data_IF_009650612509
#
_entry.id   IF_009650612509
#
_cell.length_a   1.000
_cell.length_b   1.000
_cell.length_c   1.000
_cell.angle_alpha   90.00
_cell.angle_beta   90.00
_cell.angle_gamma   90.00
#
_symmetry.space_group_name_H-M   'P 1'
#
loop_
_entity.id
_entity.type
_entity.pdbx_description
1 polymer ?
#
# COMPACT_ATOMS: atom_id res chain seq x y z
N UNK A 1 25.53 15.20 1.58
CA UNK A 1 24.53 15.00 2.31
C UNK A 1 23.22 14.03 1.71
N UNK A 2 23.76 12.80 1.82
CA UNK A 2 22.99 11.43 1.06
C UNK A 2 20.92 11.56 1.82
N UNK A 3 20.39 12.12 0.92
CA UNK A 3 18.97 11.83 1.33
C UNK A 3 18.69 10.38 1.27
N UNK A 4 17.93 9.76 2.48
CA UNK A 4 17.43 8.50 2.25
C UNK A 4 16.64 8.20 1.58
N UNK A 5 17.19 7.35 0.78
CA UNK A 5 15.43 6.84 0.37
C UNK A 5 14.04 6.46 1.32
N UNK A 6 13.18 6.95 1.08
CA UNK A 6 11.86 6.13 2.12
C UNK A 6 11.62 4.69 1.21
N UNK A 7 11.56 3.88 2.22
CA UNK A 7 10.95 2.50 1.37
C UNK A 7 9.71 2.94 0.78
N UNK A 8 9.73 2.64 -0.67
CA UNK A 8 8.06 3.22 -1.03
C UNK A 8 6.92 1.85 -0.33
N UNK A 9 6.19 2.58 -0.34
CA UNK A 9 4.67 1.88 -0.19
C UNK A 9 4.44 0.79 -0.77
N UNK A 10 4.73 0.60 -2.02
CA UNK A 10 4.98 -0.37 -3.22
C UNK A 10 5.27 -1.99 -1.88
N UNK A 11 5.61 -1.94 -1.67
CA UNK A 11 7.12 -3.01 -0.77
C UNK A 11 5.46 -3.32 0.41
N UNK A 12 4.81 -2.44 0.65
CA UNK A 12 4.14 -2.65 2.23
C UNK A 12 2.74 -3.10 2.08
N UNK A 13 2.74 -3.47 0.48
CA UNK A 13 1.43 -4.12 0.16
C UNK A 13 0.94 -5.64 0.01
N UNK A 14 2.59 -5.84 -1.03
CA UNK A 14 2.40 -6.63 -1.93
C UNK A 14 2.96 -8.26 -0.87
N UNK A 15 3.60 -7.53 0.41
CA UNK A 15 4.46 -8.48 1.28
C UNK A 15 3.18 -9.69 1.90
N UNK A 16 1.98 -9.31 2.01
CA UNK A 16 0.77 -9.71 2.66
C UNK A 16 0.38 -11.07 1.90
N UNK A 17 0.99 -11.26 0.90
CA UNK A 17 0.14 -12.44 -0.11
C UNK A 17 1.13 -13.12 -0.85
N UNK A 18 2.76 -12.72 -0.74
CA UNK A 18 3.15 -14.32 -1.63
C UNK A 18 3.91 -15.36 -0.51
N UNK A 19 4.16 -16.64 -1.23
CA UNK A 19 4.97 -17.77 -0.58
C UNK A 19 6.45 -17.31 0.47
N UNK A 20 5.73 -18.07 1.71
CA UNK A 20 6.87 -18.63 2.80
C UNK A 20 8.12 -17.93 3.14
N UNK A 21 9.05 -18.03 2.27
CA UNK A 21 10.23 -17.51 2.65
C UNK A 21 11.19 -15.98 2.57
N UNK A 22 10.34 -15.64 1.60
CA UNK A 22 10.13 -13.54 1.50
C UNK A 22 9.71 -13.46 2.66
N UNK A 23 8.70 -14.06 3.30
CA UNK A 23 7.87 -13.31 4.14
C UNK A 23 9.11 -12.97 5.77
N UNK A 24 9.80 -14.21 5.69
CA UNK A 24 11.03 -13.82 7.63
C UNK A 24 11.34 -12.30 6.68
N UNK A 25 12.36 -12.08 5.75
CA UNK A 25 12.78 -10.87 5.66
C UNK A 25 11.61 -9.55 4.83
N UNK A 26 10.76 -9.91 4.60
CA UNK A 26 9.79 -9.09 4.77
C UNK A 26 8.70 -9.00 5.98
N UNK A 27 9.02 -9.67 7.08
CA UNK A 27 8.58 -9.19 8.24
C UNK A 27 9.04 -8.02 9.06
N UNK A 28 10.69 -7.90 9.10
CA UNK A 28 10.89 -6.72 9.89
C UNK A 28 10.93 -5.22 8.86
N UNK A 29 10.38 -5.40 7.79
CA UNK A 29 10.28 -4.16 6.80
C UNK A 29 9.12 -3.99 7.20
N UNK A 30 8.03 -4.75 7.31
CA UNK A 30 6.65 -4.90 7.63
C UNK A 30 6.42 -4.26 9.30
N UNK A 31 7.20 -5.07 10.52
CA UNK A 31 7.08 -4.35 11.62
C UNK A 31 7.79 -2.50 11.37
N UNK A 32 8.92 -2.30 10.94
CA UNK A 32 9.71 -1.39 10.50
C UNK A 32 7.96 -0.03 9.99
N UNK A 33 7.88 -0.77 8.75
CA UNK A 33 6.72 0.20 8.10
C UNK A 33 5.28 0.89 8.91
N UNK A 34 4.90 -0.62 9.85
CA UNK A 34 4.17 -0.11 11.03
C UNK A 34 4.61 1.09 11.76
N UNK A 35 5.73 1.14 12.33
CA UNK A 35 6.68 1.82 12.94
C UNK A 35 6.67 2.92 12.40
N UNK A 36 6.80 3.04 10.96
CA UNK A 36 7.07 4.64 10.54
C UNK A 36 5.26 5.32 10.42
N UNK A 37 4.79 4.33 10.55
CA UNK A 37 2.88 4.72 9.72
C UNK A 37 2.62 5.41 11.39
N UNK A 38 2.80 4.60 12.53
CA UNK A 38 2.66 4.89 13.68
C UNK A 38 3.06 6.15 14.57
N UNK A 39 4.43 6.76 14.08
CA UNK A 39 5.35 7.88 13.43
C UNK A 39 4.90 8.81 13.51
N UNK A 40 4.68 9.04 12.05
CA UNK A 40 3.50 9.87 11.62
C UNK A 40 2.14 9.78 12.01
N UNK A 41 1.36 9.17 12.05
CA UNK A 41 0.09 9.31 13.10
C UNK A 41 0.50 10.13 14.37
N UNK A 42 1.14 9.81 14.97
CA UNK A 42 1.78 11.19 16.14
C UNK A 42 2.16 11.80 16.21
N UNK A 43 2.68 12.87 15.20
CA UNK A 43 2.52 13.70 14.06
C UNK A 43 1.43 14.69 14.32
N UNK A 44 0.80 13.75 13.47
CA UNK A 44 -0.79 14.28 12.87
C UNK A 44 -1.49 14.66 14.24
N UNK A 45 -1.28 13.87 15.27
CA UNK A 45 -2.14 13.44 16.66
C UNK A 45 -1.51 15.33 17.36
N UNK A 46 0.04 15.02 17.40
CA UNK A 46 0.61 16.03 17.88
C UNK A 46 0.13 17.55 17.57
N UNK A 47 0.00 17.46 16.25
CA UNK A 47 -0.55 18.62 15.49
C UNK A 47 -2.33 19.47 15.84
N UNK A 48 -3.23 18.24 16.27
CA UNK A 48 -4.32 18.44 16.62
C UNK A 48 -4.52 19.06 17.66
N UNK A 49 -3.65 18.01 18.52
CA UNK A 49 -3.84 19.24 19.91
C UNK A 49 -2.89 20.12 20.14
N UNK A 50 -2.16 20.50 19.57
CA UNK A 50 -1.57 22.24 19.26
C UNK A 50 -3.00 22.89 18.33
N UNK A 51 -3.69 22.62 17.92
CA UNK A 51 -4.68 23.28 17.46
C UNK A 51 -5.42 24.17 18.61
N UNK A 52 -5.49 25.84 18.08
CA UNK A 52 -6.08 26.73 18.97
C UNK A 52 -7.78 26.62 18.90
N UNK A 53 -8.76 27.24 19.57
CA UNK A 53 -10.01 26.78 19.16
C UNK A 53 -10.60 27.55 18.12
N UNK A 54 -9.82 28.69 17.94
CA UNK A 54 -10.31 28.93 16.43
C UNK A 54 -10.11 28.84 15.14
N UNK A 55 -9.00 27.82 15.26
CA UNK A 55 -8.19 27.23 14.04
C UNK A 55 -9.45 25.99 14.08
N UNK A 56 -9.83 24.89 15.31
CA UNK A 56 -10.66 24.06 15.63
C UNK A 56 -11.85 24.33 15.12
N UNK A 57 -12.41 25.77 15.29
CA UNK A 57 -13.87 26.19 14.40
C UNK A 57 -13.80 26.39 13.09
N UNK A 58 -13.04 26.62 12.95
CA UNK A 58 -12.33 27.00 11.07
C UNK A 58 -12.74 25.44 10.32
N UNK A 59 -11.97 24.35 10.77
CA UNK A 59 -12.32 23.13 10.22
C UNK A 59 -13.48 22.64 10.60
N UNK A 60 -14.25 23.23 11.77
CA UNK A 60 -15.74 22.36 12.02
C UNK A 60 -16.70 23.03 10.92
N UNK A 61 -16.36 24.24 10.25
CA UNK A 61 -17.15 24.80 9.48
C UNK A 61 -17.65 23.82 8.27
N UNK A 62 -16.88 23.80 7.49
CA UNK A 62 -16.83 22.41 6.59
C UNK A 62 -17.15 20.98 7.12
N UNK A 63 -17.10 20.77 8.34
CA UNK A 63 -17.46 19.42 8.71
C UNK A 63 -17.89 18.83 10.19
N UNK A 64 -18.78 18.23 10.71
CA UNK A 64 -19.01 18.17 11.97
C UNK A 64 -17.97 17.42 12.49
N UNK A 65 -16.28 17.66 13.03
CA UNK A 65 -15.71 16.88 13.43
C UNK A 65 -15.53 17.73 14.92
N UNK A 66 -15.43 16.10 15.85
CA UNK A 66 -15.15 16.01 17.19
C UNK A 66 -13.72 15.56 17.01
N UNK A 67 -13.15 16.82 17.56
CA UNK A 67 -11.67 16.99 17.68
C UNK A 67 -11.03 16.05 18.98
N UNK A 68 -12.11 15.95 19.66
CA UNK A 68 -11.97 14.77 21.30
C UNK A 68 -11.99 13.71 20.71
N UNK A 69 -12.75 13.20 19.78
CA UNK A 69 -12.86 11.80 19.61
C UNK A 69 -11.80 11.05 18.86
N UNK A 70 -11.38 12.24 17.41
CA UNK A 70 -10.73 12.27 16.72
C UNK A 70 -9.34 11.99 17.85
N UNK A 71 -8.27 12.66 18.36
CA UNK A 71 -7.32 12.63 19.55
C UNK A 71 -7.44 10.93 20.60
N UNK A 72 -8.40 11.19 20.74
CA UNK A 72 -8.70 9.56 21.67
C UNK A 72 -8.47 8.22 20.56
N UNK A 73 -9.39 8.46 19.30
CA UNK A 73 -8.90 7.38 18.29
C UNK A 73 -7.29 7.62 17.65
N UNK A 74 -6.64 8.48 17.20
CA UNK A 74 -5.60 8.50 17.60
C UNK A 74 -4.77 8.12 18.38
N UNK A 75 -4.77 8.12 19.73
CA UNK A 75 -4.03 8.08 20.60
C UNK A 75 -3.92 6.56 21.43
N UNK A 76 -5.22 5.94 21.11
CA UNK A 76 -5.01 4.63 21.49
C UNK A 76 -4.82 3.30 20.08
N UNK A 77 -5.15 3.82 19.17
CA UNK A 77 -4.25 3.34 18.07
C UNK A 77 -3.19 2.86 17.53
N UNK A 78 -2.86 1.66 17.61
CA UNK A 78 -1.20 0.82 17.06
C UNK A 78 -0.39 0.89 18.37
N UNK A 79 -1.16 1.08 19.42
CA UNK A 79 0.11 0.65 20.97
C UNK A 79 0.57 -0.35 21.09
N UNK A 80 -0.25 -1.58 20.83
CA UNK A 80 0.57 -3.12 20.35
C UNK A 80 0.19 -3.41 19.06
N UNK A 81 0.58 -4.19 18.65
CA UNK A 81 0.63 -5.40 17.60
C UNK A 81 0.78 -6.92 17.78
N UNK A 82 -0.20 -7.65 18.10
CA UNK A 82 0.31 -9.31 18.06
C UNK A 82 0.17 -9.64 16.77
N UNK A 83 1.02 -10.74 16.80
CA UNK A 83 1.30 -11.31 15.43
C UNK A 83 1.37 -12.78 15.65
N UNK A 84 1.05 -13.76 15.15
CA UNK A 84 0.87 -15.58 15.04
C UNK A 84 2.53 -15.77 14.12
N UNK A 85 3.21 -16.28 14.65
CA UNK A 85 3.90 -16.56 13.37
C UNK A 85 3.92 -18.34 13.62
N UNK A 86 3.26 -18.46 12.25
CA UNK A 86 3.62 -20.28 11.86
C UNK A 86 4.49 -20.93 11.17
N UNK A 87 5.62 -21.41 11.94
CA UNK A 87 6.81 -21.67 11.91
C UNK A 87 6.70 -23.16 10.62
N UNK A 88 5.59 -23.59 10.89
CA UNK A 88 5.42 -24.97 10.13
C UNK A 88 5.24 -24.53 8.58
N UNK A 89 4.64 -23.37 8.36
CA UNK A 89 4.35 -23.19 6.95
C UNK A 89 4.83 -21.21 6.69
N UNK A 90 6.41 -21.06 7.77
CA UNK A 90 7.00 -20.12 7.65
C UNK A 90 6.16 -18.88 7.32
N UNK A 91 5.11 -18.73 7.79
CA UNK A 91 3.79 -17.55 7.71
C UNK A 91 3.74 -16.62 8.87
N UNK A 92 3.67 -15.69 8.72
CA UNK A 92 3.28 -14.18 10.18
C UNK A 92 2.57 -13.27 9.57
N UNK A 93 1.11 -13.58 11.00
CA UNK A 93 -0.09 -13.36 10.19
C UNK A 93 -0.26 -11.91 11.58
N UNK A 94 -0.76 -10.98 11.77
CA UNK A 94 -1.34 -9.85 12.60
C UNK A 94 -2.42 -10.42 12.80
N UNK A 95 -2.40 -10.71 14.64
CA UNK A 95 -3.45 -11.38 14.47
C UNK A 95 -4.47 -10.41 15.79
N UNK A 96 -3.57 -9.45 16.40
CA UNK A 96 -4.23 -8.63 17.04
C UNK A 96 -3.78 -7.33 17.54
N UNK A 97 -4.47 -6.04 17.11
CA UNK A 97 -4.01 -4.96 17.30
C UNK A 97 -5.20 -3.82 17.84
N UNK A 98 -5.15 -2.70 18.40
CA UNK A 98 -5.92 -1.94 18.42
C UNK A 98 -5.82 -0.60 17.09
N UNK A 99 -7.13 -0.75 16.95
CA UNK A 99 -7.45 0.21 15.30
C UNK A 99 -8.34 1.32 15.66
N UNK A 100 -7.71 2.37 15.30
CA UNK A 100 -9.24 3.45 15.10
C UNK A 100 -9.91 3.53 13.86
N UNK A 101 -10.09 2.39 12.84
CA UNK A 101 -10.37 2.49 11.92
C UNK A 101 -10.11 4.07 11.02
N UNK A 102 -9.76 5.22 11.37
CA UNK A 102 -10.10 5.68 10.79
C UNK A 102 -8.54 6.30 9.61
N UNK A 103 -8.99 5.61 8.26
CA UNK A 103 -7.77 5.61 7.20
C UNK A 103 -7.34 7.04 6.70
N UNK A 104 -8.52 8.15 7.12
CA UNK A 104 -7.79 9.05 6.72
C UNK A 104 -6.92 10.24 7.61
N UNK A 105 -6.84 9.46 8.16
CA UNK A 105 -5.86 10.57 9.40
C UNK A 105 -5.07 9.45 9.76
N UNK A 106 -5.33 8.30 10.06
CA UNK A 106 -4.04 7.18 10.69
C UNK A 106 -3.38 6.33 9.20
N UNK A 107 -2.15 6.45 9.29
CA UNK A 107 -1.30 5.73 8.71
C UNK A 107 -1.50 4.22 8.29
N UNK A 108 -1.45 3.87 9.42
CA UNK A 108 -1.59 2.82 9.92
C UNK A 108 -3.04 1.72 10.10
N UNK A 109 -4.04 2.41 9.86
CA UNK A 109 -5.18 1.96 9.48
C UNK A 109 -5.66 2.15 8.16
N UNK A 110 -4.73 3.41 7.42
CA UNK A 110 -4.61 3.22 5.80
C UNK A 110 -3.88 2.30 5.21
N UNK A 111 -3.13 1.50 5.59
CA UNK A 111 -2.19 0.32 5.11
C UNK A 111 -3.00 -0.70 5.40
N UNK A 112 -3.69 -0.86 6.31
CA UNK A 112 -4.43 -2.15 6.63
C UNK A 112 -5.57 -2.18 5.95
N UNK A 113 -6.22 -1.13 5.66
CA UNK A 113 -7.37 -0.79 4.84
C UNK A 113 -7.08 -1.23 3.06
N UNK A 114 -5.75 -0.82 2.38
CA UNK A 114 -5.03 -1.01 1.62
C UNK A 114 -5.06 -2.14 1.11
N UNK A 115 -4.48 -3.23 2.27
CA UNK A 115 -4.05 -4.19 1.74
C UNK A 115 -5.70 -5.29 1.99
N UNK A 116 -6.85 -4.86 2.41
CA UNK A 116 -7.66 -5.87 2.72
C UNK A 116 -8.79 -5.26 1.45
N UNK A 117 -8.33 -3.90 0.69
CA UNK A 117 -8.58 -3.79 -0.87
C UNK A 117 -8.04 -4.65 -1.80
N UNK A 118 -6.84 -4.69 -1.64
CA UNK A 118 -6.09 -5.36 -2.28
C UNK A 118 -6.49 -6.96 -2.41
N UNK A 119 -6.56 -7.50 -1.60
CA UNK A 119 -6.75 -8.77 -1.05
C UNK A 119 -8.24 -9.33 -2.25
N UNK A 120 -9.91 -8.53 -1.58
CA UNK A 120 -10.87 -8.71 -1.79
C UNK A 120 -10.70 -7.97 -3.34
N UNK A 121 -10.39 -7.07 -4.27
CA UNK A 121 -10.27 -7.33 -5.40
C UNK A 121 -9.40 -7.97 -6.28
N UNK A 122 -8.40 -8.98 -5.80
CA UNK A 122 -7.26 -9.68 -6.58
C UNK A 122 -8.24 -10.90 -6.81
N UNK A 123 -9.17 -11.64 -5.43
CA UNK A 123 -9.62 -12.75 -5.76
C UNK A 123 -10.54 -12.85 -6.52
N UNK A 124 -11.30 -11.38 -6.79
CA UNK A 124 -12.09 -11.04 -8.20
C UNK A 124 -11.50 -11.13 -9.47
N UNK A 125 -10.33 -10.33 -9.45
CA UNK A 125 -9.55 -10.55 -10.82
C UNK A 125 -9.24 -12.02 -11.28
N UNK A 126 -8.91 -12.67 -10.08
CA UNK A 126 -8.65 -14.12 -10.22
C UNK A 126 -9.33 -14.79 -11.53
N UNK A 127 -11.03 -14.69 -10.77
CA UNK A 127 -12.66 -15.05 -10.80
C UNK A 127 -12.85 -14.55 -12.42
N UNK A 128 -12.74 -13.11 -12.70
CA UNK A 128 -12.89 -13.04 -14.40
C UNK A 128 -11.70 -12.99 -15.14
N UNK A 129 -10.41 -13.15 -14.53
CA UNK A 129 -9.32 -14.13 -16.00
C UNK A 129 -9.89 -15.22 -16.12
N UNK A 130 -10.01 -15.89 -14.94
CA UNK A 130 -10.26 -17.55 -15.26
C UNK A 130 -11.55 -17.76 -16.29
N UNK A 131 -12.62 -16.65 -15.93
CA UNK A 131 -13.57 -16.92 -16.98
C UNK A 131 -13.50 -16.12 -18.69
N UNK A 132 -12.02 -15.29 -18.64
CA UNK A 132 -11.55 -14.85 -20.08
C UNK A 132 -10.59 -14.40 -20.08
N UNK A 133 -9.35 -15.43 -20.50
CA UNK A 133 -8.22 -15.34 -20.16
C UNK A 133 -7.78 -14.32 -21.29
N UNK A 134 -8.36 -13.81 -22.01
CA UNK A 134 -7.87 -12.53 -23.02
C UNK A 134 -7.88 -11.33 -22.15
N UNK A 135 -8.45 -10.93 -21.45
CA UNK A 135 -8.66 -9.85 -20.57
C UNK A 135 -6.97 -9.07 -19.86
N UNK A 136 -6.68 -7.97 -20.25
CA UNK A 136 -5.19 -7.79 -19.43
C UNK A 136 -5.67 -6.37 -18.52
N UNK A 137 -4.85 -6.36 -17.69
CA UNK A 137 -5.23 -5.12 -16.34
C UNK A 137 -4.41 -3.79 -17.09
N UNK A 138 -5.03 -2.94 -17.18
CA UNK A 138 -4.09 -1.93 -17.18
C UNK A 138 -3.86 -0.53 -16.24
N UNK A 139 -3.83 0.23 -15.71
CA UNK A 139 -3.70 1.56 -15.19
C UNK A 139 -4.36 2.47 -16.00
N UNK A 140 -4.79 3.02 -15.70
CA UNK A 140 -5.71 4.79 -15.82
C UNK A 140 -5.38 5.78 -15.11
N UNK A 141 -4.53 6.76 -15.50
CA UNK A 141 -4.70 7.84 -14.62
C UNK A 141 -5.40 9.46 -15.21
N UNK A 142 -6.20 9.62 -14.68
CA UNK A 142 -7.43 10.73 -15.00
C UNK A 142 -6.64 12.01 -13.92
N UNK A 143 -6.45 13.46 -14.67
CA UNK A 143 -6.52 14.59 -13.83
C UNK A 143 -7.01 15.17 -14.59
N UNK A 144 -7.23 16.69 -13.25
CA UNK A 144 -7.81 17.67 -13.34
C UNK A 144 -6.71 18.78 -13.44
N UNK A 145 -6.37 20.08 -13.73
CA UNK A 145 -6.36 21.09 -13.26
C UNK A 145 -6.11 21.30 -12.06
N UNK A 146 -5.32 21.66 -11.30
CA UNK A 146 -4.80 22.09 -10.10
C UNK A 146 -5.42 23.71 -9.82
N UNK A 147 -5.43 23.58 -8.75
CA UNK A 147 -6.33 24.77 -7.77
C UNK A 147 -6.20 24.86 -6.39
N UNK A 148 -6.35 26.11 -5.86
CA UNK A 148 -6.14 26.41 -4.46
C UNK A 148 -7.08 25.70 -3.67
N UNK A 149 -8.78 25.81 -3.87
CA UNK A 149 -9.65 25.33 -3.64
C UNK A 149 -9.59 23.65 -2.99
N UNK A 150 -9.43 22.88 -2.55
CA UNK A 150 -9.73 21.65 -1.91
C UNK A 150 -11.00 20.90 -3.07
N UNK A 151 -11.90 21.68 -2.45
CA UNK A 151 -13.50 21.44 -2.37
C UNK A 151 -13.87 21.43 -4.00
N UNK A 152 -13.61 22.60 -4.41
CA UNK A 152 -14.00 22.65 -6.15
C UNK A 152 -13.15 21.97 -6.53
N UNK A 153 -12.08 21.53 -6.66
CA UNK A 153 -10.97 20.49 -7.59
C UNK A 153 -11.45 19.19 -7.23
N UNK A 154 -11.48 18.72 -5.83
CA UNK A 154 -12.08 17.23 -5.71
C UNK A 154 -13.43 16.98 -6.43
N UNK A 155 -14.38 17.98 -5.81
CA UNK A 155 -15.95 17.63 -6.83
C UNK A 155 -15.81 17.86 -8.14
N UNK A 156 -14.90 18.68 -8.69
CA UNK A 156 -14.64 18.69 -10.05
C UNK A 156 -14.32 17.27 -10.85
N UNK A 157 -13.22 16.70 -9.86
CA UNK A 157 -12.56 15.50 -10.75
C UNK A 157 -13.53 14.39 -10.53
N UNK A 158 -14.64 14.52 -9.07
CA UNK A 158 -15.41 13.36 -8.42
C UNK A 158 -16.47 13.28 -9.54
N UNK A 159 -16.66 14.69 -10.03
CA UNK A 159 -18.11 14.64 -11.17
C UNK A 159 -17.78 14.48 -12.37
N UNK A 160 -16.51 14.77 -13.23
CA UNK A 160 -16.34 14.04 -14.32
C UNK A 160 -15.87 12.98 -14.03
N UNK A 161 -15.42 11.97 -13.44
CA UNK A 161 -14.85 10.78 -13.16
C UNK A 161 -16.80 9.97 -13.27
N UNK A 162 -17.47 10.41 -12.62
CA UNK A 162 -18.94 9.86 -12.61
C UNK A 162 -19.62 9.84 -14.17
N UNK A 163 -19.29 11.53 -14.81
CA UNK A 163 -19.89 11.27 -16.15
C UNK A 163 -19.12 10.91 -17.08
N UNK A 164 -17.64 10.22 -16.39
CA UNK A 164 -17.49 9.20 -17.58
C UNK A 164 -18.00 8.12 -17.34
N UNK A 165 -18.11 7.34 -16.43
CA UNK A 165 -18.85 6.14 -15.80
C UNK A 165 -20.77 6.07 -16.43
N UNK A 166 -21.21 7.68 -16.30
CA UNK A 166 -21.89 7.43 -17.04
C UNK A 166 -22.25 7.31 -18.41
N UNK A 167 -21.13 8.07 -19.23
CA UNK A 167 -21.32 7.56 -20.13
C UNK A 167 -20.75 6.28 -20.83
N UNK A 168 -19.69 5.79 -20.31
CA UNK A 168 -19.81 4.28 -20.62
C UNK A 168 -21.49 3.56 -20.47
N UNK A 169 -21.96 3.64 -19.46
CA UNK A 169 -22.93 2.83 -19.33
C UNK A 169 -23.95 3.15 -20.31
N UNK A 170 -23.97 4.32 -20.61
CA UNK A 170 -25.36 5.17 -21.23
C UNK A 170 -25.03 4.67 -22.71
N UNK A 171 -23.46 4.41 -23.21
CA UNK A 171 -22.94 3.39 -24.48
C UNK A 171 -23.55 2.23 -24.49
N UNK A 172 -22.89 1.41 -23.54
CA UNK A 172 -23.31 -0.11 -23.36
C UNK A 172 -24.61 -0.42 -23.56
N UNK A 173 -25.38 0.45 -22.43
CA UNK A 173 -27.12 0.11 -23.01
C UNK A 173 -28.32 0.71 -23.17
N UNK A 174 -27.40 1.41 -23.93
CA UNK A 174 -28.64 2.40 -24.85
C UNK A 174 -27.95 2.51 -26.18
N UNK A 175 -26.89 2.62 -26.21
CA UNK A 175 -25.75 2.60 -27.56
C UNK A 175 -25.75 4.17 -27.89
N UNK A 176 -25.93 5.04 -27.01
CA UNK A 176 -25.79 6.51 -26.70
C UNK A 176 -24.55 7.52 -26.52
N UNK A 177 -23.88 7.67 -27.31
CA UNK A 177 -22.94 8.77 -27.63
C UNK A 177 -21.50 7.48 -27.28
N UNK A 178 -20.26 7.86 -27.93
CA UNK A 178 -19.45 7.54 -27.62
C UNK A 178 -18.75 7.37 -26.63
N UNK A 179 -18.04 6.16 -26.17
CA UNK A 179 -17.01 6.29 -25.12
C UNK A 179 -15.65 5.35 -24.54
N UNK A 180 -14.36 6.03 -24.89
CA UNK A 180 -13.60 5.46 -24.95
C UNK A 180 -13.35 4.31 -23.60
N UNK A 181 -13.90 4.58 -22.78
CA UNK A 181 -14.06 3.75 -21.46
C UNK A 181 -15.08 2.50 -21.68
N UNK A 182 -15.69 2.53 -22.66
CA UNK A 182 -17.01 1.49 -22.87
C UNK A 182 -16.10 0.16 -23.24
N UNK A 183 -14.76 0.32 -24.00
CA UNK A 183 -14.33 -0.67 -24.32
C UNK A 183 -13.60 -1.77 -23.25
N UNK A 184 -13.54 -1.33 -21.70
CA UNK A 184 -13.50 -1.77 -20.83
C UNK A 184 -14.48 -2.37 -20.20
N UNK A 185 -14.14 -4.35 -19.59
CA UNK A 185 -15.36 -4.90 -19.08
C UNK A 185 -15.35 -4.29 -17.52
N UNK A 186 -14.63 -3.86 -17.38
CA UNK A 186 -14.76 -3.46 -15.71
C UNK A 186 -13.60 -2.91 -15.37
N UNK A 187 -13.71 -2.13 -13.77
CA UNK A 187 -12.41 -1.45 -13.47
C UNK A 187 -12.48 -1.23 -11.28
N UNK A 188 -11.65 -0.92 -11.26
CA UNK A 188 -11.83 -0.21 -9.62
C UNK A 188 -10.87 0.82 -10.25
N UNK A 189 -11.31 2.13 -8.88
CA UNK A 189 -10.85 3.18 -9.16
C UNK A 189 -10.56 3.80 -7.74
N UNK A 190 -9.33 4.61 -7.28
CA UNK A 190 -9.79 5.44 -6.33
C UNK A 190 -8.97 6.88 -5.98
N UNK A 191 -9.70 7.85 -5.74
CA UNK A 191 -9.47 9.33 -5.77
C UNK A 191 -7.71 9.33 -4.80
N UNK A 192 -6.83 10.25 -5.70
CA UNK A 192 -5.35 10.72 -4.70
C UNK A 192 -5.65 12.04 -4.62
N UNK A 193 -4.96 12.89 -3.53
CA UNK A 193 -4.97 13.80 -2.91
C UNK A 193 -3.37 14.62 -3.10
N UNK A 194 -2.79 15.02 -4.12
CA UNK A 194 -1.56 15.59 -3.29
C UNK A 194 -1.44 17.42 -3.55
N UNK A 195 -0.80 18.07 -3.05
CA UNK A 195 -0.37 19.23 -3.00
C UNK A 195 0.94 19.96 -3.42
N UNK A 196 1.17 20.75 -4.26
CA UNK A 196 2.11 21.62 -4.72
C UNK A 196 1.84 23.19 -4.19
N UNK A 197 2.96 23.72 -5.18
CA UNK A 197 2.94 25.76 -5.15
C UNK A 197 1.94 25.72 -5.30
N UNK A 198 1.35 24.82 -6.65
CA UNK A 198 0.59 25.09 -7.93
C UNK A 198 -1.25 25.04 -6.89
N UNK A 199 -1.19 24.71 -5.77
CA UNK A 199 -2.33 24.34 -4.98
C UNK A 199 -2.23 22.70 -5.21
N UNK A 200 -4.17 22.42 -4.62
CA UNK A 200 -4.39 20.84 -4.61
C UNK A 200 -4.48 20.57 -5.70
N UNK A 201 -3.96 18.99 -6.47
CA UNK A 201 -3.76 18.14 -7.48
C UNK A 201 -4.30 17.19 -7.24
N UNK A 202 -5.58 16.78 -7.44
CA UNK A 202 -6.54 15.22 -7.19
C UNK A 202 -6.06 14.35 -8.50
N UNK A 203 -5.84 13.07 -8.20
CA UNK A 203 -6.06 12.44 -9.54
C UNK A 203 -7.03 11.23 -9.64
N UNK A 204 -7.18 10.38 -9.99
CA UNK A 204 -8.29 9.52 -10.35
C UNK A 204 -7.25 8.18 -10.90
N UNK A 205 -7.30 7.40 -10.38
CA UNK A 205 -6.52 5.84 -10.51
C UNK A 205 -7.09 4.78 -10.87
N UNK A 206 -7.01 4.16 -12.14
CA UNK A 206 -8.06 3.02 -11.98
C UNK A 206 -7.32 1.96 -12.45
N UNK A 207 -7.59 0.69 -12.34
CA UNK A 207 -7.31 -0.29 -12.81
C UNK A 207 -8.57 -1.00 -13.93
N UNK A 208 -8.64 -0.89 -14.86
CA UNK A 208 -9.17 -1.40 -16.14
C UNK A 208 -8.75 -2.48 -16.64
N UNK A 209 -9.64 -3.68 -17.15
CA UNK A 209 -9.88 -4.64 -17.88
C UNK A 209 -10.04 -4.29 -19.21
N UNK A 210 -9.30 -4.73 -20.00
CA UNK A 210 -9.51 -4.67 -21.18
C UNK A 210 -8.67 -5.98 -22.31
N UNK A 211 -9.92 -5.74 -23.09
CA UNK A 211 -9.09 -6.62 -24.24
C UNK A 211 -7.90 -6.15 -25.47
N UNK A 212 -7.00 -6.94 -25.82
CA UNK A 212 -5.67 -6.22 -26.46
C UNK A 212 -6.49 -6.19 -28.00
N UNK A 213 -7.03 -6.88 -27.99
CA UNK A 213 -7.95 -6.74 -29.66
C UNK A 213 -8.73 -5.47 -29.76
N UNK A 214 -9.57 -5.20 -28.65
CA UNK A 214 -10.18 -3.91 -28.75
C UNK A 214 -9.78 -2.72 -27.21
N UNK A 215 -8.48 -1.78 -27.57
CA UNK A 215 -8.22 -1.20 -26.71
C UNK A 215 -8.95 0.15 -26.96
N UNK A 216 -8.32 1.05 -25.83
CA UNK A 216 -8.70 2.40 -26.11
C UNK A 216 -7.81 3.05 -26.63
N UNK A 217 -8.11 4.14 -27.48
CA UNK A 217 -7.60 4.88 -28.26
C UNK A 217 -6.44 6.11 -27.67
N UNK A 218 -5.41 5.24 -27.35
CA UNK A 218 -4.16 5.87 -26.20
C UNK A 218 -2.59 5.58 -27.05
N UNK A 219 -1.91 5.93 -27.06
CA UNK A 219 -0.66 5.58 -27.58
C UNK A 219 0.39 5.07 -26.67
N UNK A 220 0.26 3.91 -25.87
CA UNK A 220 0.89 3.28 -24.65
C UNK A 220 2.23 2.43 -25.22
N UNK A 221 1.82 1.95 -26.41
CA UNK A 221 3.05 1.02 -26.96
C UNK A 221 4.15 2.02 -27.51
N UNK A 222 3.91 3.22 -27.97
CA UNK A 222 4.91 4.35 -28.28
C UNK A 222 5.74 5.18 -26.73
N UNK A 223 5.18 4.64 -25.58
CA UNK A 223 5.43 4.87 -24.20
C UNK A 223 7.13 5.42 -23.98
N UNK A 224 7.75 6.12 -23.99
CA UNK A 224 9.17 6.49 -23.87
C UNK A 224 9.47 5.74 -22.13
N UNK A 225 10.38 4.82 -22.50
CA UNK A 225 11.27 4.28 -21.27
C UNK A 225 11.55 5.56 -19.98
N UNK A 226 10.80 4.83 -18.71
CA UNK A 226 11.34 6.05 -17.63
C UNK A 226 12.21 5.13 -16.94
N UNK A 227 13.18 5.97 -16.80
CA UNK A 227 14.31 5.88 -15.90
C UNK A 227 14.18 6.64 -14.29
N UNK A 228 14.82 5.25 -13.47
CA UNK A 228 14.71 5.70 -11.98
C UNK A 228 15.95 6.61 -11.91
N UNK A 229 15.76 7.57 -10.41
CA UNK A 229 17.15 8.42 -10.36
C UNK A 229 18.27 7.82 -10.86
N UNK A 230 18.92 6.50 -10.64
CA UNK A 230 20.07 6.10 -10.19
C UNK A 230 20.48 5.91 -12.19
N UNK A 231 19.58 5.43 -12.77
CA UNK A 231 19.87 5.66 -14.14
C UNK A 231 19.47 6.64 -14.91
N UNK A 232 18.93 7.62 -14.31
CA UNK A 232 18.68 8.88 -15.02
C UNK A 232 20.08 9.85 -14.99
N UNK A 233 20.39 9.37 -13.52
CA UNK A 233 21.87 10.05 -13.57
C UNK A 233 23.26 10.14 -14.35
N UNK A 234 22.96 8.60 -14.90
CA UNK A 234 24.05 8.41 -15.59
C UNK A 234 23.85 8.31 -17.03
N UNK A 235 22.92 8.96 -17.17
CA UNK A 235 22.87 9.33 -18.81
C UNK A 235 23.59 11.30 -19.07
N UNK A 236 24.38 10.78 -20.12
CA UNK A 236 24.99 12.02 -20.37
C UNK A 236 23.97 13.47 -20.67
N UNK A 237 24.35 14.59 -20.91
CA UNK A 237 23.08 15.75 -20.75
C UNK A 237 22.65 15.22 -22.16
N UNK A 238 22.81 14.63 -23.39
CA UNK A 238 23.21 14.63 -24.79
C UNK A 238 21.68 13.00 -24.58
N UNK A 239 21.89 12.50 -24.21
CA UNK A 239 20.92 11.91 -23.73
C UNK A 239 19.74 12.01 -22.80
N UNK A 240 19.59 12.47 -21.84
CA UNK A 240 18.38 13.39 -20.87
C UNK A 240 18.12 13.85 -21.92
N UNK A 241 18.71 15.07 -22.93
CA UNK A 241 17.85 16.11 -23.90
C UNK A 241 17.04 15.48 -24.68
N UNK A 242 17.74 14.25 -25.24
CA UNK A 242 16.97 12.87 -26.21
C UNK A 242 15.59 12.36 -26.03
N UNK A 243 16.05 12.15 -24.33
CA UNK A 243 14.73 11.03 -23.42
C UNK A 243 13.66 12.57 -23.49
N UNK A 244 14.19 13.60 -22.76
CA UNK A 244 13.06 14.71 -22.56
C UNK A 244 12.45 15.24 -23.88
N UNK A 245 13.12 14.93 -25.19
CA UNK A 245 12.36 15.06 -26.43
C UNK A 245 11.03 14.16 -26.80
N UNK A 246 11.70 12.92 -26.23
CA UNK A 246 10.97 11.92 -26.49
C UNK A 246 9.53 11.79 -25.81
N UNK A 247 9.78 12.29 -24.36
CA UNK A 247 8.47 12.44 -23.41
C UNK A 247 8.25 13.73 -24.41
N UNK A 248 8.33 14.67 -24.60
CA UNK A 248 7.63 15.76 -25.08
C UNK A 248 6.50 15.09 -25.91
N UNK A 249 7.13 14.51 -27.50
CA UNK A 249 6.85 14.23 -28.10
C UNK A 249 5.55 12.80 -27.83
N UNK A 250 6.02 12.26 -27.40
CA UNK A 250 5.12 11.37 -26.88
C UNK A 250 3.59 11.88 -26.04
N UNK A 251 4.02 13.18 -25.20
CA UNK A 251 2.96 13.82 -24.81
C UNK A 251 1.67 14.31 -25.67
N UNK A 252 2.19 15.14 -26.60
CA UNK A 252 1.86 15.61 -27.81
C UNK A 252 0.76 14.54 -28.18
N UNK A 253 1.72 13.48 -28.57
CA UNK A 253 0.70 12.09 -28.87
C UNK A 253 -0.63 11.64 -27.71
N UNK A 254 -0.11 11.74 -26.71
CA UNK A 254 -0.97 11.09 -26.05
C UNK A 254 -1.95 12.03 -25.74
N UNK A 255 -1.91 13.44 -25.78
CA UNK A 255 -2.90 14.81 -25.32
C UNK A 255 -4.02 14.81 -26.81
N UNK A 256 -3.73 14.03 -27.75
CA UNK A 256 -4.38 13.95 -29.25
C UNK A 256 -5.18 12.82 -29.25
N UNK A 257 -4.81 11.87 -27.95
CA UNK A 257 -6.02 10.32 -28.41
C UNK A 257 -7.55 10.55 -28.41
N UNK A 258 -8.01 9.76 -28.44
CA UNK A 258 -9.00 9.64 -28.50
C UNK A 258 -10.07 9.91 -26.51
N UNK A 259 -8.83 9.14 -25.92
CA UNK A 259 -9.43 9.21 -24.65
C UNK A 259 -8.87 10.75 -24.02
N UNK A 260 -7.97 11.46 -24.72
CA UNK A 260 -7.81 12.64 -23.70
C UNK A 260 -9.11 13.59 -24.67
N UNK A 261 -8.93 13.40 -26.01
CA UNK A 261 -10.49 14.22 -26.03
C UNK A 261 -11.51 14.01 -25.59
N UNK A 262 -11.87 12.86 -24.92
CA UNK A 262 -13.02 12.30 -24.28
C UNK A 262 -13.10 13.25 -22.87
N UNK A 263 -11.85 13.00 -22.02
CA UNK A 263 -11.86 13.55 -20.84
C UNK A 263 -12.12 15.24 -20.72
N UNK A 264 -11.02 16.02 -22.09
CA UNK A 264 -11.60 17.36 -21.78
C UNK A 264 -12.77 17.65 -22.34
N UNK A 265 -13.19 17.00 -23.20
CA UNK A 265 -14.77 17.08 -22.82
C UNK A 265 -15.55 16.96 -21.97
N UNK A 266 -14.97 16.20 -21.04
CA UNK A 266 -15.88 15.29 -19.59
C UNK A 266 -15.33 17.45 -18.56
N UNK A 267 -14.27 17.44 -18.82
CA UNK A 267 -13.63 18.06 -17.74
C UNK A 267 -13.73 19.83 -18.13
N UNK A 268 -13.41 19.95 -19.17
CA UNK A 268 -13.41 21.41 -19.96
C UNK A 268 -12.10 22.25 -19.36
N UNK A 269 -11.15 21.74 -18.77
CA UNK A 269 -9.96 21.83 -18.39
C UNK A 269 -8.61 21.37 -18.49
N UNK A 270 -8.89 20.17 -18.53
CA UNK A 270 -7.54 18.97 -18.72
C UNK A 270 -7.95 17.87 -19.60
N UNK A 271 -6.84 17.72 -20.37
CA UNK A 271 -6.87 16.46 -21.23
C UNK A 271 -5.46 15.57 -20.63
N UNK A 272 -5.27 15.79 -19.75
CA UNK A 272 -3.52 14.85 -19.24
C UNK A 272 -4.80 13.81 -18.45
N UNK A 273 -4.36 12.87 -19.39
CA UNK A 273 -4.55 11.20 -19.57
C UNK A 273 -3.32 9.94 -19.33
N UNK A 274 -3.75 9.59 -18.82
CA UNK A 274 -1.96 8.25 -19.10
C UNK A 274 -2.82 6.66 -18.76
N UNK A 275 -2.64 6.02 -19.76
CA UNK A 275 -2.88 4.80 -19.79
C UNK A 275 -1.57 3.80 -19.74
N UNK A 276 -1.52 2.97 -19.41
CA UNK A 276 -0.30 1.42 -19.24
C UNK A 276 -1.00 0.37 -18.91
N UNK A 277 -0.19 -1.05 -19.45
CA UNK A 277 -0.39 -2.06 -19.06
C UNK A 277 0.54 -2.27 -17.85
N UNK A 278 -0.38 -3.47 -17.14
CA UNK A 278 0.43 -3.31 -15.73
C UNK A 278 1.31 -4.77 -16.26
N UNK A 279 2.16 -4.87 -16.24
CA UNK A 279 3.41 -5.81 -16.86
C UNK A 279 3.67 -6.44 -15.61
N UNK A 280 3.94 -7.38 -15.24
CA UNK A 280 3.81 -8.84 -14.33
C UNK A 280 3.15 -9.02 -13.46
N UNK A 281 3.14 -9.00 -12.15
CA UNK A 281 2.27 -9.22 -11.37
C UNK A 281 0.94 -8.39 -11.12
N UNK A 282 -0.18 -9.07 -11.54
CA UNK A 282 -1.35 -7.85 -11.39
C UNK A 282 -1.78 -7.74 -10.07
N UNK A 283 -1.15 -7.56 -8.73
CA UNK A 283 -1.40 -7.70 -7.82
C UNK A 283 -0.57 -6.41 -6.99
N UNK A 284 0.04 -5.86 -8.51
CA UNK A 284 0.95 -4.44 -8.42
C UNK A 284 0.27 -3.24 -8.91
N UNK A 285 -0.77 -3.38 -9.42
CA UNK A 285 -1.74 -2.40 -9.96
C UNK A 285 -2.69 -2.43 -9.01
N UNK A 286 -3.49 -3.22 -8.44
CA UNK A 286 -4.42 -3.18 -7.09
C UNK A 286 -3.77 -2.18 -6.21
N UNK A 287 -2.05 -2.81 -5.84
CA UNK A 287 -1.31 -2.13 -5.27
C UNK A 287 -1.54 -1.08 -5.19
N UNK A 288 -1.37 -0.33 -6.33
CA UNK A 288 -0.84 0.78 -7.05
C UNK A 288 -1.84 2.10 -6.58
N UNK A 289 -3.15 1.06 -7.35
CA UNK A 289 -4.92 2.32 -6.97
C UNK A 289 -4.76 2.14 -5.60
N UNK A 290 -5.14 1.22 -4.63
CA UNK A 290 -5.17 1.59 -3.55
C UNK A 290 -3.85 1.92 -2.67
N UNK A 291 -2.98 2.12 -2.50
CA UNK A 291 -1.70 3.06 -2.30
C UNK A 291 -2.01 4.34 -2.77
N UNK A 292 -2.79 5.15 -3.53
CA UNK A 292 -2.80 6.61 -3.35
C UNK A 292 -4.22 6.78 -2.71
N UNK A 293 -5.15 6.25 -2.91
CA UNK A 293 -6.87 6.63 -1.72
C UNK A 293 -5.88 7.07 0.29
N UNK A 294 -4.96 6.90 0.03
CA UNK A 294 -4.13 7.31 1.27
C UNK A 294 -3.00 7.41 1.85
N UNK A 295 -2.80 7.85 0.58
CA UNK A 295 -1.28 8.67 0.74
C UNK A 295 -1.38 9.96 1.18
N UNK A 296 -1.31 9.91 2.54
CA UNK A 296 -1.14 10.92 3.27
C UNK A 296 0.24 11.66 4.00
N UNK A 297 1.27 10.69 3.44
CA UNK A 297 2.43 10.92 4.03
C UNK A 297 3.07 12.16 3.45
N UNK A 298 2.99 12.75 2.36
CA UNK A 298 3.46 13.83 1.51
C UNK A 298 2.86 14.85 1.75
N UNK A 299 1.60 14.98 2.68
CA UNK A 299 0.81 15.99 3.17
C UNK A 299 1.40 16.85 4.11
N UNK A 300 1.43 17.52 4.39
CA UNK A 300 2.04 18.85 6.18
C UNK A 300 0.92 17.69 7.34
N UNK A 301 1.21 17.80 8.36
CA UNK A 301 -0.36 17.71 9.20
C UNK A 301 -1.45 18.56 8.83
N UNK A 302 -1.39 20.32 9.27
CA UNK A 302 -2.14 20.76 8.63
C UNK A 302 -3.32 20.94 7.36
N UNK A 303 -2.27 20.05 6.54
CA UNK A 303 -3.23 19.78 5.05
C UNK A 303 -3.71 18.77 5.43
N UNK A 304 -2.96 17.23 5.96
CA UNK A 304 -4.07 15.73 6.25
C UNK A 304 -5.66 16.66 7.15
N UNK A 305 -5.58 17.71 8.17
CA UNK A 305 -6.51 17.54 9.04
C UNK A 305 -7.69 18.81 7.65
N UNK A 306 -7.37 19.71 6.90
CA UNK A 306 -7.90 20.42 6.18
C UNK A 306 -8.77 18.85 4.74
N UNK A 307 -8.18 17.98 4.48
CA UNK A 307 -8.26 17.01 3.52
C UNK A 307 -8.71 16.45 4.42
N UNK A 308 -8.98 15.85 5.52
CA UNK A 308 -9.99 14.93 6.29
C UNK A 308 -11.25 16.08 6.51
N UNK A 309 -11.11 16.80 6.96
CA UNK A 309 -12.10 17.44 7.27
C UNK A 309 -13.46 17.89 5.98
N UNK A 310 -12.64 17.72 4.58
CA UNK A 310 -13.68 18.09 3.61
C UNK A 310 -14.03 16.24 2.74
N UNK A 311 -13.06 15.21 2.92
CA UNK A 311 -12.75 13.85 2.70
C UNK A 311 -13.98 12.66 3.05
N UNK A 312 -14.47 13.73 4.39
CA UNK A 312 -15.23 12.53 5.74
C UNK A 312 -16.32 12.38 5.42
N UNK A 313 -16.43 11.19 5.01
CA UNK A 313 -17.58 10.43 5.06
C UNK A 313 -17.96 10.78 3.21
N UNK A 314 -16.91 10.88 2.55
CA UNK A 314 -17.11 11.11 0.67
C UNK A 314 -16.58 9.49 0.41
N UNK A 315 -16.89 8.87 -0.76
CA UNK A 315 -16.38 7.52 -1.36
C UNK A 315 -15.12 8.35 -2.27
N UNK A 316 -14.29 7.68 -1.50
CA UNK A 316 -13.05 7.57 -1.94
C UNK A 316 -12.80 6.52 -2.85
N UNK A 317 -13.16 5.56 -3.19
CA UNK A 317 -12.83 4.31 -3.97
C UNK A 317 -14.21 3.89 -4.46
N UNK A 318 -14.23 3.18 -6.23
CA UNK A 318 -15.41 2.58 -6.40
C UNK A 318 -14.84 1.10 -7.55
N UNK A 319 -15.80 0.75 -8.00
CA UNK A 319 -15.41 -0.37 -9.33
C UNK A 319 -16.80 0.04 -9.91
N UNK A 320 -16.48 -0.87 -10.97
CA UNK A 320 -17.76 -0.83 -12.14
C UNK A 320 -17.30 -1.72 -13.07
N UNK A 321 -18.21 -2.45 -13.71
CA UNK A 321 -18.26 -3.39 -14.66
C UNK A 321 -18.10 -5.30 -13.98
N UNK A 322 -16.93 -5.81 -14.03
CA UNK A 322 -16.73 -7.23 -13.67
C UNK A 322 -16.24 -6.96 -12.39
N UNK A 323 -16.08 -6.12 -11.93
CA UNK A 323 -15.58 -5.72 -10.56
C UNK A 323 -16.56 -5.03 -9.74
N UNK A 324 -17.93 -4.92 -10.20
CA UNK A 324 -19.49 -4.47 -9.20
C UNK A 324 -19.41 -5.97 -8.06
N UNK A 325 -19.47 -4.88 -6.66
CA UNK A 325 -20.17 -5.63 -6.09
C UNK A 325 -19.69 -6.54 -4.82
N UNK A 326 -17.78 -6.50 -5.45
CA UNK A 326 -17.00 -7.01 -4.18
C UNK A 326 -16.89 -6.48 -3.17
N UNK A 327 -17.36 -7.34 -2.30
CA UNK A 327 -17.44 -7.34 -0.86
C UNK A 327 -15.93 -7.34 0.14
N UNK A 328 -15.25 -5.75 0.37
CA UNK A 328 -14.20 -5.88 1.04
C UNK A 328 -13.95 -6.10 2.75
N UNK A 329 -13.28 -7.07 3.19
CA UNK A 329 -13.42 -7.67 4.50
C UNK A 329 -13.21 -6.30 5.44
N UNK A 330 -14.05 -6.50 6.42
CA UNK A 330 -14.16 -5.12 7.70
C UNK A 330 -13.04 -5.34 8.62
N UNK A 331 -12.64 -6.96 8.68
CA UNK A 331 -11.34 -7.26 10.04
C UNK A 331 -10.45 -6.68 9.52
N UNK A 332 -9.42 -5.77 10.32
CA UNK A 332 -7.92 -5.14 10.17
C UNK A 332 -7.04 -6.16 9.91
N UNK A 333 -7.03 -6.62 11.07
CA UNK A 333 -6.25 -8.01 11.26
C UNK A 333 -6.23 -8.95 10.01
N UNK A 334 -5.30 -9.90 9.86
CA UNK A 334 -5.21 -11.13 9.24
C UNK A 334 -5.98 -12.21 9.39
N UNK A 335 -6.51 -12.95 8.36
CA UNK A 335 -7.00 -14.50 8.36
C UNK A 335 -6.00 -15.09 9.29
N UNK A 336 -6.41 -15.54 9.98
CA UNK A 336 -5.29 -16.56 11.27
C UNK A 336 -5.44 -18.23 10.47
N UNK A 337 -4.53 -19.01 10.69
CA UNK A 337 -4.31 -20.12 10.03
C UNK A 337 -4.60 -20.97 11.53
N UNK A 338 -5.99 -21.47 11.34
CA UNK A 338 -6.29 -22.66 12.50
C UNK A 338 -5.90 -23.77 12.15
N UNK A 339 -5.54 -24.49 13.36
CA UNK A 339 -4.94 -25.69 13.70
C UNK A 339 -3.71 -25.67 13.86
N UNK A 340 -2.97 -25.18 13.14
CA UNK A 340 -1.83 -24.82 13.20
C UNK A 340 -0.90 -24.36 14.33
N UNK A 341 0.26 -24.64 14.94
CA UNK A 341 1.16 -24.36 15.74
C UNK A 341 1.69 -22.74 15.32
N UNK A 342 1.99 -21.90 16.48
CA UNK A 342 2.33 -20.74 16.14
C UNK A 342 2.80 -19.93 17.53
N UNK A 343 3.98 -19.13 17.50
CA UNK A 343 4.90 -18.39 18.36
C UNK A 343 3.74 -17.31 18.59
N UNK A 344 3.15 -16.57 19.66
CA UNK A 344 2.63 -15.01 19.72
C UNK A 344 3.44 -14.12 19.85
N UNK A 345 3.69 -13.41 19.05
CA UNK A 345 4.95 -12.36 19.04
C UNK A 345 4.10 -11.03 19.44
N UNK A 346 4.69 -10.78 20.50
CA UNK A 346 3.64 -9.33 21.47
C UNK A 346 4.36 -8.23 21.37
N UNK A 347 4.36 -7.12 20.59
CA UNK A 347 5.12 -5.60 20.78
C UNK A 347 4.39 -4.82 20.68
N UNK A 348 5.11 -3.96 21.07
CA UNK A 348 4.59 -2.62 21.83
C UNK A 348 5.07 -1.23 21.18
N UNK A 349 4.69 -0.43 21.17
CA UNK A 349 5.18 1.12 20.50
C UNK A 349 5.91 1.72 21.38
N UNK A 350 7.08 2.12 21.59
CA UNK A 350 8.19 2.74 22.08
C UNK A 350 8.70 4.06 21.05
N UNK A 351 9.02 4.64 21.82
CA UNK A 351 10.27 5.88 20.92
C UNK A 351 11.05 5.81 19.95
N UNK A 352 11.24 4.17 19.88
CA UNK A 352 12.26 3.78 18.80
C UNK A 352 11.32 3.11 18.11
N UNK A 353 10.06 2.99 18.31
CA UNK A 353 9.22 2.48 16.98
C UNK A 353 8.68 1.04 17.60
N UNK A 354 8.24 -0.10 17.24
CA UNK A 354 8.11 -1.02 17.69
C UNK A 354 8.54 -2.04 18.23
N UNK A 355 8.63 -2.55 19.44
CA UNK A 355 9.76 -3.30 20.37
C UNK A 355 9.29 -4.51 20.65
N UNK A 356 9.26 -5.75 20.29
CA UNK A 356 9.30 -7.24 20.60
C UNK A 356 9.11 -6.98 22.40
N UNK A 357 8.31 -7.71 22.55
CA UNK A 357 8.11 -7.74 24.09
C UNK A 357 7.87 -8.92 24.77
N UNK A 358 7.15 -9.83 24.06
CA UNK A 358 7.33 -11.42 24.67
C UNK A 358 6.63 -12.20 23.19
N UNK A 359 7.54 -13.53 23.12
CA UNK A 359 7.09 -14.14 22.35
C UNK A 359 6.75 -15.39 23.00
N UNK A 360 5.57 -16.09 22.94
CA UNK A 360 4.72 -17.34 24.00
C UNK A 360 4.20 -18.33 22.67
N UNK A 361 4.42 -19.41 22.72
CA UNK A 361 4.08 -20.51 21.78
C UNK A 361 2.93 -20.90 22.41
N UNK A 362 1.80 -20.96 21.61
CA UNK A 362 -0.02 -21.54 22.03
C UNK A 362 -0.19 -22.80 22.13
N UNK A 363 0.69 -23.51 21.32
CA UNK A 363 0.23 -25.11 21.41
C UNK A 363 1.25 -26.08 21.54
N UNK A 364 1.27 -26.56 23.26
CA UNK A 364 2.02 -26.95 23.97
C UNK A 364 2.28 -28.46 22.84
N UNK A 365 1.68 -28.99 22.35
CA UNK A 365 1.84 -30.85 21.51
C UNK A 365 3.06 -30.29 20.88
N UNK A 366 3.12 -29.36 20.34
CA UNK A 366 4.16 -28.79 19.01
C UNK A 366 5.36 -28.44 19.52
N UNK A 367 5.62 -28.06 20.45
CA UNK A 367 7.23 -27.19 21.38
C UNK A 367 7.56 -28.51 22.30
N UNK A 368 9.14 -29.15 21.58
CA UNK A 368 9.90 -30.27 22.86
C UNK A 368 10.11 -28.82 24.54
N UNK A 369 10.19 -29.10 25.17
CA UNK A 369 11.18 -29.09 26.47
C UNK A 369 11.90 -28.06 26.46
N UNK A 370 12.92 -28.03 25.06
CA UNK A 370 13.95 -27.68 24.78
C UNK A 370 13.82 -26.19 24.15
N UNK A 371 12.41 -26.53 23.24
CA UNK A 371 12.18 -24.87 22.34
C UNK A 371 11.32 -24.36 23.51
N UNK A 372 10.17 -24.83 24.81
CA UNK A 372 9.89 -23.93 26.16
C UNK A 372 10.98 -22.64 26.68
N UNK A 373 12.17 -23.47 26.44
CA UNK A 373 13.21 -22.81 27.37
C UNK A 373 13.62 -21.76 26.61
N UNK A 374 13.83 -21.91 25.40
CA UNK A 374 14.53 -20.56 24.73
C UNK A 374 13.93 -19.78 24.29
N UNK A 375 12.37 -19.73 23.89
CA UNK A 375 11.25 -19.07 24.44
C UNK A 375 10.92 -18.44 25.68
N UNK A 376 11.00 -18.77 26.22
CA UNK A 376 11.22 -18.18 28.14
C UNK A 376 12.34 -17.12 28.12
N UNK A 377 13.82 -17.78 27.73
CA UNK A 377 14.87 -16.68 27.43
C UNK A 377 14.67 -15.57 26.84
N UNK A 378 14.28 -15.68 25.82
CA UNK A 378 13.58 -14.83 24.63
C UNK A 378 12.59 -13.52 25.25
N UNK A 379 11.65 -13.96 25.89
CA UNK A 379 10.57 -13.26 26.57
C UNK A 379 10.59 -12.55 28.01
N UNK A 380 12.02 -13.18 28.30
CA UNK A 380 12.61 -12.78 29.68
C UNK A 380 13.56 -11.20 29.24
N UNK A 381 14.19 -11.29 27.85
CA UNK A 381 15.09 -9.74 27.46
C UNK A 381 16.51 -10.40 28.54
N UNK A 382 16.94 -11.23 29.50
CA UNK A 382 18.21 -11.77 29.70
C UNK A 382 18.74 -12.86 29.07
N UNK A 383 19.70 -12.77 27.98
CA UNK A 383 20.98 -13.58 27.72
C UNK A 383 21.21 -13.65 26.91
N UNK A 384 22.65 -13.66 26.12
CA UNK A 384 22.87 -13.82 25.02
C UNK A 384 23.08 -14.85 24.11
N UNK A 385 22.43 -14.72 22.91
CA UNK A 385 22.23 -15.70 22.08
C UNK A 385 23.09 -17.10 22.10
N UNK A 386 22.90 -18.17 22.32
CA UNK A 386 23.61 -19.21 21.73
C UNK A 386 24.28 -19.17 20.16
N UNK A 387 25.94 -19.49 20.04
CA UNK A 387 26.42 -19.67 19.14
C UNK A 387 26.03 -20.67 18.18
N UNK A 388 25.66 -20.24 17.10
CA UNK A 388 24.78 -20.56 15.48
C UNK A 388 25.40 -22.29 15.70
N UNK A 389 26.72 -22.69 16.01
CA UNK A 389 27.33 -23.64 15.51
C UNK A 389 26.91 -25.07 15.31
N UNK A 390 25.92 -25.56 16.16
CA UNK A 390 25.43 -27.05 16.45
C UNK A 390 24.40 -27.53 16.50
N UNK A 391 24.02 -28.51 15.39
CA UNK A 391 23.44 -29.52 14.51
C UNK A 391 21.77 -29.37 14.25
N UNK A 392 22.07 -29.14 13.27
CA UNK A 392 20.86 -29.76 12.21
C UNK A 392 19.92 -30.98 12.58
N UNK A 393 18.57 -30.47 14.05
CA UNK A 393 18.36 -31.84 14.47
C UNK A 393 16.40 -31.32 14.07
N UNK A 394 15.46 -32.15 14.26
CA UNK A 394 14.02 -32.10 13.76
C UNK A 394 13.73 -30.75 14.11
N UNK A 395 14.23 -30.22 15.53
CA UNK A 395 14.15 -29.13 16.18
C UNK A 395 14.83 -27.46 15.86
N UNK A 396 16.02 -28.20 14.73
CA UNK A 396 16.62 -27.20 14.23
C UNK A 396 16.53 -25.72 13.63
N UNK A 397 15.16 -25.87 13.10
CA UNK A 397 14.28 -25.18 12.03
C UNK A 397 13.59 -24.41 13.16
N UNK A 398 12.96 -24.46 14.10
CA UNK A 398 11.96 -23.76 15.22
C UNK A 398 13.28 -22.83 15.92
N UNK A 399 14.07 -23.68 16.19
CA UNK A 399 15.51 -23.05 17.22
C UNK A 399 15.74 -21.86 16.05
N UNK A 400 16.33 -21.98 14.78
CA UNK A 400 17.13 -20.97 14.04
C UNK A 400 16.06 -19.66 13.96
N UNK A 401 14.42 -19.80 13.78
CA UNK A 401 13.52 -18.95 13.90
C UNK A 401 13.58 -18.22 14.61
N UNK A 402 13.71 -18.84 15.99
CA UNK A 402 13.70 -17.78 17.23
C UNK A 402 15.25 -16.96 17.40
N UNK A 403 16.10 -18.01 17.13
CA UNK A 403 17.69 -17.04 17.48
C UNK A 403 16.93 -15.83 16.30
N UNK A 404 16.36 -15.93 15.08
CA UNK A 404 16.76 -15.14 13.64
C UNK A 404 15.86 -13.82 14.51
N UNK A 405 14.73 -14.01 15.32
CA UNK A 405 13.83 -13.29 16.00
C UNK A 405 14.43 -12.40 16.65
N UNK A 406 15.12 -13.19 17.75
CA UNK A 406 15.88 -12.43 19.08
C UNK A 406 16.73 -11.89 18.28
N UNK A 407 18.30 -12.28 17.45
CA UNK A 407 19.05 -11.13 16.90
C UNK A 407 18.61 -9.78 16.17
N UNK A 408 17.31 -10.37 15.55
CA UNK A 408 17.08 -8.90 14.70
C UNK A 408 16.71 -7.77 15.92
N UNK A 409 16.45 -8.65 16.81
CA UNK A 409 15.07 -7.17 18.02
C UNK A 409 16.75 -6.63 18.89
N UNK A 410 17.71 -7.54 19.05
CA UNK A 410 18.56 -7.37 20.09
C UNK A 410 19.95 -6.52 19.67
N UNK A 411 20.38 -6.16 18.45
CA UNK A 411 21.28 -5.90 17.44
C UNK A 411 20.35 -4.43 17.05
N UNK A 412 20.88 -3.35 17.55
CA UNK A 412 20.56 -1.60 17.41
C UNK A 412 21.38 -2.16 15.94
N UNK A 413 22.29 -2.34 15.56
CA UNK A 413 23.31 -1.95 14.53
C UNK A 413 22.54 -2.34 13.58
N UNK A 414 21.71 -3.29 13.08
CA UNK A 414 21.08 -3.76 11.66
C UNK A 414 20.05 -2.36 11.05
N UNK A 415 20.89 -1.28 11.34
CA UNK A 415 20.43 0.05 10.71
C UNK A 415 21.29 -0.38 9.35
N UNK A 416 20.97 -0.88 8.54
CA UNK A 416 21.17 -0.60 7.02
C UNK A 416 22.92 -0.94 6.51
N UNK A 417 23.46 -1.85 6.97
CA UNK A 417 24.72 -2.48 6.29
C UNK A 417 24.01 -3.95 5.02
N UNK A 418 24.35 -3.13 3.58
CA UNK A 418 23.78 -3.98 2.71
C UNK A 418 24.54 -5.74 2.86
N UNK A 419 25.18 -5.93 3.85
CA UNK A 419 26.24 -7.36 3.51
C UNK A 419 25.33 -8.30 4.12
N UNK A 420 24.45 -8.12 4.93
CA UNK A 420 23.60 -9.37 5.00
C UNK A 420 23.33 -10.55 3.92
N UNK A 421 23.40 -10.78 3.09
CA UNK A 421 22.42 -12.04 2.33
C UNK A 421 23.86 -13.10 1.45
N UNK A 422 25.39 -12.18 1.87
CA UNK A 422 26.39 -13.16 1.10
C UNK A 422 27.09 -13.97 2.21
N UNK A 423 27.38 -13.73 3.46
CA UNK A 423 27.34 -14.43 5.11
C UNK A 423 26.60 -15.63 4.88
N UNK A 424 25.36 -15.93 4.24
CA UNK A 424 24.21 -16.81 4.75
C UNK A 424 24.04 -17.80 3.47
N UNK A 425 25.25 -17.48 2.58
CA UNK A 425 25.10 -18.94 1.90
C UNK A 425 24.59 -20.44 1.92
N UNK A 426 25.27 -20.92 2.81
CA UNK A 426 25.18 -22.14 3.30
C UNK A 426 23.92 -22.29 4.26
N UNK A 427 23.34 -21.82 4.49
CA UNK A 427 21.89 -21.40 4.79
C UNK A 427 20.66 -21.91 3.87
N UNK A 428 20.72 -21.09 2.82
CA UNK A 428 20.34 -21.20 2.01
C UNK A 428 20.22 -22.38 0.67
N UNK A 429 21.40 -23.23 0.98
CA UNK A 429 21.20 -24.22 0.21
C UNK A 429 21.06 -26.17 1.09
N UNK A 430 20.83 -25.43 2.01
CA UNK A 430 20.18 -26.69 3.37
C UNK A 430 18.70 -26.56 2.94
N UNK A 431 18.08 -25.63 2.79
CA UNK A 431 16.82 -25.35 2.89
C UNK A 431 16.00 -25.76 0.63
N UNK A 432 17.12 -26.26 -0.09
CA UNK A 432 16.68 -26.57 -1.12
C UNK A 432 16.97 -27.93 -1.35
N UNK A 433 17.69 -28.41 -0.30
CA UNK A 433 18.33 -29.56 -0.68
C UNK A 433 16.97 -30.54 0.29
N UNK A 434 15.87 -29.92 0.36
CA UNK A 434 14.59 -30.86 1.39
C UNK A 434 13.54 -30.25 0.40
N UNK A 435 13.21 -30.06 -0.54
CA UNK A 435 12.19 -29.92 -1.77
C UNK A 435 12.81 -31.43 -2.66
#
# INVERSE_FOLDING_TARGET
MSEKRKPSLDSALAGDSSKGFNEICNFTDRVQRYSDAKARQLQILNHVRGLSQGEKANFQLHSLLNFEKLQSQLCSCGNYLVFHQYHTVGQVRLAKASFCKNHLMCQLCAIRRGAKQVQGYLGKYEQVTASNSSLRPYMLTLTVKNGHDLCDRFDHLQSSVKKLLKRRRDYLEKNRGLSQLSKSFGGVFSYELTKSKEGWHPHCHMVVMLDPDDLIDFPFDTRPQKFDAQAWSQLSPGQKKYQKDLWRKWGATAQDSGLAKEWEKITGDSKIVDLRPIEGDPAQGFVEVFKYALKFSDLKPKENIEAYSYLKGKRLTGSFGCFWGVKIPEKMTDDLLEDLPYIELFYKYTKAGYSLQTATPKTEKSYSKQDKEILSRIGSGSSPLPKIDSVFNRHGFIKSIIETVAYLHTHEDFKGSREGPAKREGHFEFLKARE
#
